data_IF_773951398243
#
_entry.id   IF_773951398243
#
_cell.length_a   1.000
_cell.length_b   1.000
_cell.length_c   1.000
_cell.angle_alpha   90.00
_cell.angle_beta   90.00
_cell.angle_gamma   90.00
#
_symmetry.space_group_name_H-M   'P 1'
#
loop_
_entity.id
_entity.type
_entity.pdbx_description
1 polymer ?
#
# COMPACT_ATOMS: atom_id res chain seq x y z
N UNK A 1 -14.07 14.26 -11.55
CA UNK A 1 -13.00 14.16 -11.59
C UNK A 1 -12.31 12.92 -12.21
N UNK A 2 -13.06 12.47 -13.11
CA UNK A 2 -11.99 10.88 -13.39
C UNK A 2 -10.63 11.12 -14.31
N UNK A 3 -9.77 10.40 -13.58
CA UNK A 3 -8.47 10.18 -14.52
C UNK A 3 -7.50 10.93 -13.69
N UNK A 4 -6.50 11.23 -14.75
CA UNK A 4 -4.89 11.47 -14.47
C UNK A 4 -4.95 12.98 -15.08
N UNK A 5 -3.90 13.90 -14.29
CA UNK A 5 -3.42 15.41 -14.42
C UNK A 5 -4.47 16.03 -14.25
N UNK A 6 -5.70 15.93 -13.33
CA UNK A 6 -6.96 16.87 -13.66
C UNK A 6 -6.92 17.92 -11.74
N UNK A 7 -6.32 17.72 -11.73
CA UNK A 7 -6.43 18.81 -10.68
C UNK A 7 -5.25 20.21 -10.91
N UNK A 8 -6.15 20.99 -10.92
CA UNK A 8 -5.74 22.36 -11.69
C UNK A 8 -5.56 22.94 -10.40
N UNK A 9 -6.22 23.23 -9.57
CA UNK A 9 -5.88 23.96 -8.62
C UNK A 9 -4.55 24.21 -7.42
N UNK A 10 -3.83 25.01 -6.86
CA UNK A 10 -2.66 24.52 -6.45
C UNK A 10 -3.33 24.15 -5.13
N UNK A 11 -2.66 22.65 -4.35
CA UNK A 11 -3.27 22.04 -2.78
C UNK A 11 -2.48 22.60 -2.18
N UNK A 12 -2.98 22.23 -0.75
CA UNK A 12 -2.17 22.66 0.35
C UNK A 12 -1.11 21.90 0.71
N UNK A 13 -0.18 21.76 1.16
CA UNK A 13 0.73 20.97 2.06
C UNK A 13 0.28 19.92 2.93
N UNK A 14 0.84 18.80 2.11
CA UNK A 14 0.42 17.71 2.68
C UNK A 14 1.27 16.70 3.58
N UNK A 15 1.13 16.45 4.90
CA UNK A 15 1.95 15.37 5.64
C UNK A 15 0.90 14.39 5.79
N UNK A 16 1.60 13.35 5.88
CA UNK A 16 0.98 11.70 5.66
C UNK A 16 1.55 11.54 7.07
N UNK A 17 0.87 10.61 7.71
CA UNK A 17 0.97 9.92 9.06
C UNK A 17 0.67 8.71 9.40
N UNK A 18 0.88 7.87 8.30
CA UNK A 18 -0.17 6.36 7.93
C UNK A 18 -0.18 5.96 9.43
N UNK A 19 -1.37 5.21 9.96
CA UNK A 19 -1.71 4.23 11.19
C UNK A 19 -1.72 2.69 10.45
N UNK A 20 -1.54 2.27 9.76
CA UNK A 20 -1.38 0.73 9.19
C UNK A 20 -0.05 0.70 8.52
N UNK A 21 0.50 -0.30 8.24
CA UNK A 21 2.20 -0.87 7.13
C UNK A 21 0.96 -1.70 6.51
N UNK A 22 0.89 -1.13 5.36
CA UNK A 22 0.48 -1.69 3.95
C UNK A 22 0.24 -0.98 2.95
N UNK A 23 -0.45 -0.18 2.80
CA UNK A 23 -1.68 1.07 1.21
C UNK A 23 0.02 1.45 0.82
N UNK A 24 1.03 1.90 2.15
CA UNK A 24 1.68 3.07 0.79
C UNK A 24 1.03 4.53 1.14
N UNK A 25 0.14 4.88 1.26
CA UNK A 25 -0.41 6.08 0.45
C UNK A 25 0.39 7.38 0.86
N UNK A 26 1.09 7.20 1.89
CA UNK A 26 1.98 8.35 2.61
C UNK A 26 2.97 8.28 1.13
N UNK A 27 3.18 8.06 0.10
CA UNK A 27 4.04 7.78 -0.87
C UNK A 27 3.44 8.15 -2.58
N UNK A 28 2.45 7.65 -2.90
CA UNK A 28 1.44 7.61 -3.53
C UNK A 28 0.68 9.20 -4.16
N UNK A 29 0.48 9.25 -5.15
CA UNK A 29 -0.05 10.01 -6.35
C UNK A 29 -1.38 9.74 -6.68
N UNK A 30 -1.85 9.03 -6.21
CA UNK A 30 -3.08 8.65 -6.76
C UNK A 30 -3.92 8.65 -5.27
N UNK A 31 -5.58 9.63 -5.53
CA UNK A 31 -6.67 9.10 -4.49
C UNK A 31 -8.10 8.21 -4.93
N UNK A 32 -8.33 7.54 -4.13
CA UNK A 32 -9.46 6.26 -4.59
C UNK A 32 -10.57 7.08 -4.03
N UNK A 33 -11.64 7.37 -4.37
CA UNK A 33 -12.93 7.83 -3.74
C UNK A 33 -13.95 7.20 -4.15
N UNK A 34 -14.84 5.99 -3.30
CA UNK A 34 -15.68 5.57 -3.83
C UNK A 34 -17.15 6.20 -3.73
N UNK A 35 -17.82 5.89 -4.34
CA UNK A 35 -19.29 6.26 -4.60
C UNK A 35 -20.42 5.84 -3.71
N UNK A 36 -21.04 5.95 -2.59
CA UNK A 36 -21.80 5.49 -1.70
C UNK A 36 -22.83 4.49 -2.50
N UNK A 37 -23.48 5.14 -3.60
CA UNK A 37 -24.63 5.16 -3.76
C UNK A 37 -24.08 3.74 -4.92
N UNK A 38 -23.51 3.59 -5.59
CA UNK A 38 -23.03 3.17 -6.97
C UNK A 38 -21.97 1.88 -6.87
N UNK A 39 -21.38 1.99 -5.51
CA UNK A 39 -19.76 1.39 -4.91
C UNK A 39 -18.79 1.00 -6.13
N UNK A 40 -18.41 2.36 -7.46
CA UNK A 40 -17.41 2.50 -8.23
C UNK A 40 -16.65 3.09 -7.00
N UNK A 41 -15.53 2.70 -7.67
CA UNK A 41 -14.09 3.28 -7.07
C UNK A 41 -13.33 4.02 -8.32
N UNK A 42 -13.73 5.29 -7.92
CA UNK A 42 -12.85 6.55 -8.79
C UNK A 42 -11.55 6.67 -8.95
N UNK A 43 -10.55 6.32 -9.53
CA UNK A 43 -9.11 6.78 -8.80
C UNK A 43 -8.64 8.21 -9.66
N UNK A 44 -8.36 9.16 -8.97
CA UNK A 44 -7.27 10.14 -9.45
C UNK A 44 -6.39 10.15 -8.98
N UNK A 45 -5.52 10.29 -10.34
CA UNK A 45 -4.13 10.32 -10.21
C UNK A 45 -3.36 11.68 -10.44
N UNK A 46 -3.03 12.28 -9.69
CA UNK A 46 -2.19 13.60 -9.76
C UNK A 46 -0.65 13.73 -9.02
N UNK A 47 0.58 14.28 -9.81
CA UNK A 47 1.35 14.34 -8.74
C UNK A 47 1.56 15.04 -7.47
N UNK A 48 0.25 16.16 -7.53
CA UNK A 48 0.19 17.37 -6.20
C UNK A 48 -0.25 16.63 -5.32
N UNK A 49 -0.93 15.71 -5.62
CA UNK A 49 -1.65 14.61 -4.70
C UNK A 49 -1.13 13.84 -3.61
N UNK A 50 0.49 13.59 -3.62
CA UNK A 50 1.44 12.80 -3.16
C UNK A 50 1.63 13.74 -1.92
N UNK A 51 1.86 13.16 -0.90
CA UNK A 51 2.14 13.76 0.72
C UNK A 51 4.09 14.17 0.31
N UNK A 52 4.37 15.23 0.88
CA UNK A 52 5.97 16.39 1.01
C UNK A 52 6.65 15.20 2.17
N UNK A 53 5.70 15.11 3.01
CA UNK A 53 6.17 14.35 3.93
C UNK A 53 5.99 12.74 4.31
N UNK A 54 6.17 12.12 4.91
CA UNK A 54 6.20 11.22 5.74
C UNK A 54 6.27 10.92 7.21
N UNK A 55 5.52 10.96 8.31
CA UNK A 55 5.67 10.73 9.44
C UNK A 55 5.56 9.62 9.86
N UNK A 56 6.17 8.60 9.82
CA UNK A 56 6.29 6.72 10.24
C UNK A 56 6.62 6.67 11.67
N UNK A 57 5.50 7.02 12.40
CA UNK A 57 5.60 6.87 14.11
C UNK A 57 5.12 5.21 14.36
N UNK A 58 5.90 4.22 15.05
CA UNK A 58 5.59 2.76 14.86
C UNK A 58 4.05 2.66 15.83
N UNK A 59 4.29 3.79 17.07
CA UNK A 59 3.37 3.61 18.09
C UNK A 59 1.60 3.66 17.80
N UNK A 60 1.90 4.19 16.34
CA UNK A 60 0.48 4.43 16.01
C UNK A 60 -0.39 2.96 15.50
N UNK A 61 0.80 2.23 14.86
CA UNK A 61 0.26 0.73 14.85
C UNK A 61 0.31 -0.34 16.00
N UNK A 62 0.48 0.02 17.43
CA UNK A 62 0.70 -0.84 18.08
C UNK A 62 -0.64 -1.51 18.60
N UNK A 63 -1.96 -0.42 18.70
CA UNK A 63 -3.12 -0.91 18.91
C UNK A 63 -4.15 -2.12 17.58
N UNK A 64 -3.27 -1.97 16.45
CA UNK A 64 -3.72 -2.75 15.04
C UNK A 64 -4.41 -4.52 15.78
N UNK A 65 -5.50 -5.08 15.89
CA UNK A 65 -5.71 -6.03 15.45
C UNK A 65 -4.83 -7.36 14.79
N UNK A 66 -4.37 -8.08 15.01
CA UNK A 66 -3.46 -9.52 13.96
C UNK A 66 -3.77 -9.33 12.87
N UNK A 67 -5.30 -9.45 12.23
CA UNK A 67 -5.58 -9.68 11.26
C UNK A 67 -5.91 -8.44 10.11
N UNK A 68 -5.80 -7.09 11.62
CA UNK A 68 -5.19 -5.84 9.85
C UNK A 68 -3.88 -5.79 9.95
N UNK A 69 -3.41 -5.97 11.08
CA UNK A 69 -1.86 -6.25 11.00
C UNK A 69 -1.33 -7.38 9.58
N UNK A 70 -1.38 -8.06 9.63
CA UNK A 70 -1.36 -9.39 8.54
C UNK A 70 -1.87 -9.18 7.18
N UNK A 71 -3.25 -8.59 7.08
CA UNK A 71 -3.94 -8.57 5.78
C UNK A 71 -2.95 -6.97 5.11
N UNK A 72 -2.75 -6.10 5.86
CA UNK A 72 -2.30 -4.60 5.48
C UNK A 72 -0.53 -5.31 5.10
N UNK A 73 -0.23 -5.74 5.92
CA UNK A 73 1.49 -6.08 5.39
C UNK A 73 1.36 -7.50 4.56
N UNK A 74 0.80 -7.95 4.14
CA UNK A 74 0.54 -8.86 2.75
C UNK A 74 0.29 -7.98 1.74
N UNK A 75 -0.46 -6.80 1.58
CA UNK A 75 -0.90 -6.16 0.53
C UNK A 75 0.20 -5.51 0.65
N UNK A 76 1.33 -5.00 1.72
CA UNK A 76 2.61 -4.02 1.06
C UNK A 76 3.64 -5.30 0.59
N UNK A 77 3.33 -6.19 0.65
CA UNK A 77 4.31 -7.23 -0.11
C UNK A 77 3.34 -7.76 -1.43
N UNK A 78 2.47 -7.47 -1.63
CA UNK A 78 2.05 -7.79 -2.83
C UNK A 78 2.16 -6.69 -3.80
N UNK A 79 1.97 -5.45 -3.24
CA UNK A 79 2.81 -3.79 -3.84
C UNK A 79 4.06 -3.74 -4.16
N UNK A 80 5.29 -4.38 -3.44
CA UNK A 80 6.21 -4.73 -4.06
C UNK A 80 6.82 -5.91 -4.82
N UNK A 81 5.89 -7.04 -4.70
CA UNK A 81 6.23 -8.04 -5.86
C UNK A 81 5.45 -7.58 -7.12
N UNK A 82 4.68 -6.62 -6.83
CA UNK A 82 3.64 -6.70 -8.36
C UNK A 82 4.88 -5.42 -9.36
N UNK A 83 5.26 -4.59 -8.58
CA UNK A 83 6.21 -3.44 -8.77
C UNK A 83 7.58 -4.23 -9.26
N UNK A 84 8.07 -4.97 -8.31
CA UNK A 84 9.24 -6.20 -9.17
C UNK A 84 9.26 -6.42 -10.00
N UNK A 85 8.27 -7.21 -10.40
CA UNK A 85 7.81 -8.35 -11.69
C UNK A 85 7.13 -7.18 -12.82
N UNK A 86 7.00 -6.48 -12.57
CA UNK A 86 6.25 -5.00 -13.65
C UNK A 86 6.86 -4.79 -14.61
N UNK A 87 6.24 -4.69 -15.75
CA UNK A 87 7.19 -4.05 -16.65
C UNK A 87 7.76 -2.56 -16.74
N UNK A 88 7.01 -1.76 -15.95
CA UNK A 88 7.41 -0.91 -15.79
C UNK A 88 8.65 -0.22 -15.12
N UNK A 89 8.95 -1.48 -14.21
CA UNK A 89 10.06 -1.36 -13.47
C UNK A 89 11.42 -0.61 -13.88
N UNK A 90 11.98 0.01 -12.66
CA UNK A 90 13.30 0.37 -13.45
C UNK A 90 14.38 0.19 -11.76
N UNK A 91 15.86 0.08 -12.14
CA UNK A 91 16.80 -0.19 -10.61
C UNK A 91 16.24 0.69 -9.60
N UNK A 92 15.96 1.69 -9.09
CA UNK A 92 15.65 2.61 -8.33
C UNK A 92 14.09 1.86 -7.52
N UNK A 93 13.35 1.40 -8.43
CA UNK A 93 11.60 0.61 -7.68
C UNK A 93 12.47 -0.85 -7.68
N UNK A 94 12.98 -1.28 -8.24
CA UNK A 94 13.98 -3.04 -7.93
C UNK A 94 14.23 -2.75 -6.63
N UNK A 95 15.14 -1.93 -6.14
CA UNK A 95 16.02 -2.00 -4.70
C UNK A 95 14.98 -1.86 -3.83
N UNK A 96 13.76 -0.39 -4.41
CA UNK A 96 12.64 -0.11 -3.47
C UNK A 96 11.84 -1.82 -3.06
N UNK A 97 11.89 -2.47 -3.98
CA UNK A 97 10.63 -3.41 -3.84
C UNK A 97 11.77 -4.61 -3.21
N UNK A 98 12.66 -4.72 -3.10
CA UNK A 98 13.59 -5.86 -2.40
C UNK A 98 13.88 -5.61 -0.80
N UNK A 99 14.19 -4.84 -0.78
CA UNK A 99 14.42 -4.15 0.85
C UNK A 99 12.64 -4.04 1.25
N UNK A 100 11.77 -3.57 0.74
CA UNK A 100 10.44 -3.81 1.23
C UNK A 100 10.03 -5.20 1.73
N UNK A 101 10.24 -6.23 0.19
CA UNK A 101 9.93 -7.71 1.00
C UNK A 101 10.71 -8.10 1.69
N UNK A 102 12.02 -8.31 2.33
CA UNK A 102 13.04 -8.63 3.11
C UNK A 102 12.62 -7.71 4.25
N UNK A 103 12.31 -6.57 4.40
CA UNK A 103 11.66 -6.11 5.70
C UNK A 103 9.95 -7.08 6.42
N UNK A 104 9.48 -6.67 5.61
CA UNK A 104 8.16 -7.69 5.93
C UNK A 104 8.43 -9.21 6.02
N UNK A 105 9.51 -10.25 5.33
CA UNK A 105 9.57 -11.54 5.53
C UNK A 105 10.02 -11.64 7.01
N UNK A 106 10.78 -10.11 7.35
CA UNK A 106 11.72 -10.58 8.90
C UNK A 106 11.26 -10.51 9.55
N UNK A 107 9.79 -9.40 9.76
CA UNK A 107 8.86 -8.66 10.44
C UNK A 107 7.54 -9.33 10.82
N UNK A 108 6.86 -9.65 9.60
CA UNK A 108 5.57 -9.31 9.47
C UNK A 108 4.79 -10.77 10.49
N UNK A 109 5.75 -11.91 11.36
CA UNK A 109 5.10 -12.73 11.89
C UNK A 109 5.54 -12.54 13.54
N UNK A 110 6.80 -11.55 13.64
CA UNK A 110 6.96 -10.70 15.00
C UNK A 110 5.62 -10.14 15.86
N UNK A 111 5.26 -8.94 14.70
CA UNK A 111 4.32 -8.29 14.58
C UNK A 111 2.90 -8.52 14.67
N UNK A 112 2.46 -9.70 13.88
CA UNK A 112 1.68 -10.51 13.96
C UNK A 112 1.46 -11.35 15.95
N UNK A 113 2.67 -12.12 16.15
CA UNK A 113 2.41 -12.69 17.14
C UNK A 113 2.66 -11.74 18.32
N UNK A 114 3.12 -10.34 18.54
CA UNK A 114 3.89 -9.42 19.47
C UNK A 114 3.68 -8.17 18.65
N UNK A 115 2.22 -7.85 18.94
CA UNK A 115 1.84 -6.48 18.63
C UNK A 115 2.13 -5.21 19.01
N UNK A 116 3.17 -5.20 20.26
CA UNK A 116 3.86 -4.13 20.88
C UNK A 116 5.54 -4.15 20.54
N UNK A 117 5.77 -5.10 19.49
CA UNK A 117 7.29 -5.10 19.38
C UNK A 117 7.63 -3.94 18.34
N UNK A 118 7.72 -2.86 19.02
CA UNK A 118 7.88 -1.47 18.60
C UNK A 118 8.69 -1.59 17.21
N UNK A 119 9.96 -2.04 17.31
CA UNK A 119 11.03 -2.42 16.18
C UNK A 119 10.31 -3.09 15.29
N UNK A 120 9.69 -3.67 15.35
CA UNK A 120 9.36 -4.79 14.52
C UNK A 120 8.16 -3.94 13.74
N UNK A 121 7.18 -3.23 14.30
CA UNK A 121 6.44 -2.12 14.02
C UNK A 121 6.99 -1.38 13.13
N UNK A 122 8.28 -0.57 13.63
CA UNK A 122 8.69 0.59 12.67
C UNK A 122 9.21 -0.01 11.32
N UNK A 123 9.80 -1.30 11.40
CA UNK A 123 10.05 -2.25 10.19
C UNK A 123 9.32 -2.41 9.04
N UNK A 124 7.79 -2.77 9.56
CA UNK A 124 6.88 -2.57 8.78
C UNK A 124 6.78 -1.32 8.07
N UNK A 125 6.44 -0.56 8.77
CA UNK A 125 6.18 0.74 8.34
C UNK A 125 7.11 1.22 7.26
N UNK A 126 8.52 1.42 7.77
CA UNK A 126 9.62 1.50 6.47
C UNK A 126 8.85 0.46 5.26
N UNK A 127 8.83 -0.66 5.55
CA UNK A 127 8.56 -1.73 4.40
C UNK A 127 7.37 -1.25 3.77
N UNK A 128 6.06 -0.78 4.18
CA UNK A 128 5.12 -0.02 3.41
C UNK A 128 5.76 0.85 2.48
N UNK A 129 6.59 1.75 3.37
CA UNK A 129 7.07 2.89 2.71
C UNK A 129 7.72 3.01 1.44
N UNK A 130 8.40 1.68 1.61
CA UNK A 130 9.53 1.15 0.10
C UNK A 130 8.36 0.32 -0.92
N UNK A 131 7.73 -0.20 -0.35
CA UNK A 131 6.47 -0.60 -1.36
C UNK A 131 5.92 0.05 -2.36
N UNK A 132 5.15 1.09 -1.08
CA UNK A 132 4.76 2.55 -1.91
C UNK A 132 5.44 3.14 -3.19
N UNK A 133 6.93 3.09 -2.57
CA UNK A 133 7.83 4.21 -3.46
C UNK A 133 8.09 3.16 -4.49
N UNK A 134 8.05 1.83 -4.61
CA UNK A 134 8.26 1.12 -5.52
C UNK A 134 6.39 0.97 -6.54
N UNK A 135 5.95 1.17 -6.06
CA UNK A 135 4.65 0.46 -6.92
C UNK A 135 3.97 2.31 -7.54
N UNK A 136 3.94 3.16 -6.72
CA UNK A 136 3.79 4.66 -7.61
C UNK A 136 4.28 4.82 -8.61
N UNK A 137 5.71 4.07 -9.26
CA UNK A 137 6.15 4.55 -10.61
C UNK A 137 5.76 3.09 -11.26
N UNK A 138 6.49 1.88 -10.96
CA UNK A 138 6.17 0.59 -11.27
C UNK A 138 4.50 -0.02 -11.50
N UNK A 139 3.87 0.72 -11.05
CA UNK A 139 2.20 0.41 -10.90
C UNK A 139 1.81 -1.14 -10.00
N UNK A 140 0.69 -1.48 -9.79
CA UNK A 140 0.44 -2.68 -9.32
C UNK A 140 -0.39 -3.31 -10.80
N UNK A 141 -0.68 -4.77 -10.60
CA UNK A 141 -0.72 -5.80 -12.02
C UNK A 141 -1.75 -6.65 -11.48
N UNK A 142 -1.81 -7.93 -12.08
CA UNK A 142 -3.07 -8.52 -12.15
C UNK A 142 -3.71 -8.84 -10.54
N UNK A 143 -2.52 -8.87 -9.79
CA UNK A 143 -3.43 -9.41 -8.07
C UNK A 143 -4.55 -8.37 -7.70
N UNK A 144 -3.56 -6.70 -7.97
CA UNK A 144 -4.48 -5.51 -7.34
C UNK A 144 -6.03 -5.73 -8.41
N UNK A 145 -5.71 -5.66 -9.33
CA UNK A 145 -6.75 -5.86 -10.66
C UNK A 145 -8.15 -6.41 -9.81
N UNK A 146 -7.59 -8.22 -9.94
CA UNK A 146 -8.81 -8.96 -9.32
C UNK A 146 -9.09 -8.43 -7.70
N UNK A 147 -8.17 -7.81 -6.96
CA UNK A 147 -8.47 -8.39 -5.79
C UNK A 147 -9.62 -6.69 -5.62
N UNK A 148 -9.25 -5.41 -6.29
CA UNK A 148 -10.29 -4.12 -6.31
C UNK A 148 -11.42 -4.68 -6.65
N UNK A 149 -11.63 -5.75 -7.94
CA UNK A 149 -12.90 -6.13 -8.15
C UNK A 149 -13.93 -6.47 -6.92
N UNK A 150 -13.21 -8.20 -6.27
CA UNK A 150 -13.78 -8.22 -5.05
C UNK A 150 -14.17 -7.97 -4.24
N UNK A 151 -13.72 -6.22 -3.58
CA UNK A 151 -13.89 -5.78 -2.91
C UNK A 151 -14.62 -4.85 -3.60
N UNK A 152 -14.88 -4.53 -4.59
CA UNK A 152 -16.08 -4.03 -5.00
C UNK A 152 -17.35 -4.58 -4.88
N UNK A 153 -17.51 -5.91 -5.64
CA UNK A 153 -18.42 -6.80 -5.81
C UNK A 153 -19.17 -7.28 -4.89
N UNK A 154 -18.15 -7.84 -3.67
CA UNK A 154 -18.20 -8.45 -2.25
C UNK A 154 -17.80 -8.16 -0.81
N UNK A 155 -17.55 -6.89 -0.79
CA UNK A 155 -16.86 -6.31 0.37
C UNK A 155 -15.83 -7.10 0.54
N UNK A 156 -15.19 -7.88 0.48
CA UNK A 156 -13.53 -8.74 0.90
C UNK A 156 -12.92 -7.51 0.94
N UNK A 157 -12.12 -7.55 2.31
CA UNK A 157 -11.57 -6.72 2.61
C UNK A 157 -9.68 -6.71 1.54
N UNK A 158 -9.19 -5.70 0.97
CA UNK A 158 -8.57 -5.36 0.11
C UNK A 158 -7.17 -6.19 0.39
N UNK A 159 -6.78 -5.90 1.31
CA UNK A 159 -5.49 -6.51 1.93
C UNK A 159 -5.47 -8.31 2.31
N UNK A 160 -6.62 -9.11 2.30
CA UNK A 160 -6.88 -9.95 2.56
C UNK A 160 -7.21 -11.02 1.01
N UNK A 161 -7.96 -9.80 0.06
CA UNK A 161 -7.98 -10.33 -1.34
C UNK A 161 -6.62 -10.86 -1.91
N UNK A 162 -5.88 -9.43 -2.00
CA UNK A 162 -4.24 -9.76 -2.24
C UNK A 162 -3.64 -10.46 -1.68
N UNK A 163 -3.82 -11.00 -0.71
CA UNK A 163 -3.25 -12.39 0.15
C UNK A 163 -3.62 -13.53 -0.59
N UNK A 164 -4.84 -13.73 -0.93
CA UNK A 164 -4.90 -15.16 -1.00
C UNK A 164 -5.25 -15.10 -2.54
N UNK A 165 -4.92 -13.92 -3.28
CA UNK A 165 -4.65 -14.10 -5.12
C UNK A 165 -3.23 -14.26 -4.97
N UNK A 166 -2.01 -13.43 -4.87
CA UNK A 166 -1.08 -13.36 -5.14
C UNK A 166 -0.29 -14.44 -5.28
N UNK A 167 -0.55 -15.58 -4.61
CA UNK A 167 0.13 -16.90 -4.76
C UNK A 167 -0.36 -17.91 -5.90
N UNK A 168 -1.26 -17.33 -6.68
CA UNK A 168 -1.74 -17.75 -8.02
C UNK A 168 -1.60 -17.20 -9.09
N UNK A 169 -1.06 -15.92 -9.10
CA UNK A 169 -0.54 -15.20 -10.05
C UNK A 169 1.22 -15.32 -10.23
N UNK A 170 1.66 -15.44 -9.27
CA UNK A 170 3.16 -15.50 -9.48
C UNK A 170 3.50 -17.37 -9.70
#
# INVERSE_FOLDING_TARGET
>A
MRGQLKVLKKTPLIFAVPTTAGTGSETTLAAVISNPDTHEKNAINDPVLRPKFAVLDPELTVGLPPHITSTTGMDALTHAVEAFIGRSNVKSTEEAALKATKLIFQNIEKVYEDSKNIEARENMLVASFYAGVAFTRAYVGYVHAIAHNLGGMYGIPHGLANAVILPYIL
#
